data_IF_823635639519
#
_entry.id   IF_823635639519
#
_cell.length_a   1.000
_cell.length_b   1.000
_cell.length_c   1.000
_cell.angle_alpha   90.00
_cell.angle_beta   90.00
_cell.angle_gamma   90.00
#
_symmetry.space_group_name_H-M   'P 1'
#
loop_
_entity.id
_entity.type
_entity.pdbx_description
1 polymer ?
#
# COMPACT_ATOMS: atom_id res chain seq x y z
N UNK A 1 -3.19 12.55 -14.37
CA UNK A 1 -4.08 12.85 -15.56
C UNK A 1 -5.54 12.93 -15.27
N UNK A 2 -6.82 13.87 -15.82
CA UNK A 2 -8.12 13.46 -15.50
C UNK A 2 -8.07 11.83 -17.18
N UNK A 3 -9.22 11.56 -16.92
CA UNK A 3 -9.18 10.57 -18.05
C UNK A 3 -10.15 11.45 -18.66
N UNK A 4 -10.13 11.53 -19.88
CA UNK A 4 -11.26 12.47 -20.81
C UNK A 4 -12.63 12.18 -20.29
N UNK A 5 -13.33 12.75 -19.88
CA UNK A 5 -14.57 13.09 -19.46
C UNK A 5 -15.69 11.97 -20.83
N UNK A 6 -16.33 11.41 -20.08
CA UNK A 6 -17.00 10.80 -20.95
C UNK A 6 -18.27 11.67 -21.91
N UNK A 7 -17.88 13.15 -21.61
CA UNK A 7 -18.55 14.10 -22.12
C UNK A 7 -17.71 14.34 -23.76
N UNK A 8 -17.02 13.47 -24.03
CA UNK A 8 -16.49 13.73 -25.51
C UNK A 8 -17.03 12.77 -26.68
N UNK A 9 -18.13 12.27 -26.54
CA UNK A 9 -18.29 11.58 -27.40
C UNK A 9 -17.72 10.10 -27.92
N UNK A 10 -16.42 9.77 -27.32
CA UNK A 10 -15.50 9.07 -27.11
C UNK A 10 -16.19 7.01 -26.54
N UNK A 11 -16.43 6.65 -27.30
CA UNK A 11 -16.71 4.97 -26.51
C UNK A 11 -15.99 5.19 -25.48
N UNK A 12 -16.69 4.73 -23.60
CA UNK A 12 -15.41 4.28 -22.96
C UNK A 12 -14.74 2.93 -23.35
N UNK A 13 -14.78 1.67 -23.78
CA UNK A 13 -13.89 0.81 -24.25
C UNK A 13 -12.69 1.59 -25.14
N UNK A 14 -12.85 2.72 -25.75
CA UNK A 14 -11.81 3.06 -26.75
C UNK A 14 -10.75 4.29 -25.75
N UNK A 15 -11.46 4.89 -24.34
CA UNK A 15 -10.74 5.48 -23.56
C UNK A 15 -10.00 4.31 -22.66
N UNK A 16 -10.64 3.84 -22.42
CA UNK A 16 -9.66 2.57 -21.43
C UNK A 16 -8.56 2.04 -22.06
N UNK A 17 -8.70 1.91 -23.79
CA UNK A 17 -7.54 1.33 -24.49
C UNK A 17 -6.40 2.58 -24.49
N UNK A 18 -6.77 3.97 -24.28
CA UNK A 18 -6.20 4.99 -25.16
C UNK A 18 -5.47 5.26 -23.28
N UNK A 19 -6.53 4.79 -22.59
CA UNK A 19 -5.81 5.08 -21.35
C UNK A 19 -4.39 3.84 -20.43
N UNK A 20 -4.65 2.81 -21.47
CA UNK A 20 -3.64 1.84 -21.16
C UNK A 20 -2.33 1.79 -21.85
N UNK A 21 -2.60 2.38 -23.39
CA UNK A 21 -1.80 2.68 -23.72
C UNK A 21 -0.95 4.22 -23.49
N UNK A 22 -1.44 5.40 -23.07
CA UNK A 22 -0.65 6.23 -22.42
C UNK A 22 -0.39 6.08 -20.75
N UNK A 23 -0.74 5.31 -20.22
CA UNK A 23 -0.24 4.70 -18.58
C UNK A 23 1.07 3.68 -19.51
N UNK A 24 0.86 2.90 -20.25
CA UNK A 24 2.53 2.12 -21.00
C UNK A 24 3.45 3.12 -21.35
N UNK A 25 2.88 4.17 -22.19
CA UNK A 25 4.34 5.21 -22.20
C UNK A 25 4.63 5.79 -21.77
N UNK A 26 3.95 6.10 -20.58
CA UNK A 26 4.46 6.97 -18.95
C UNK A 26 5.32 5.66 -18.59
N UNK A 27 5.52 4.82 -18.27
CA UNK A 27 6.24 4.14 -17.78
C UNK A 27 7.56 3.76 -18.34
N UNK A 28 7.26 3.47 -19.54
CA UNK A 28 8.46 3.59 -20.79
C UNK A 28 9.03 4.71 -20.89
N UNK A 29 9.01 6.02 -20.61
CA UNK A 29 8.97 7.51 -20.23
C UNK A 29 10.28 6.80 -18.41
N UNK A 30 9.19 6.53 -17.44
CA UNK A 30 10.26 6.35 -16.44
C UNK A 30 11.19 5.29 -16.68
N UNK A 31 11.71 4.43 -16.86
CA UNK A 31 12.34 3.29 -17.52
C UNK A 31 13.31 4.37 -17.47
N UNK A 32 13.17 4.60 -18.95
CA UNK A 32 14.61 5.36 -19.49
C UNK A 32 14.79 6.34 -19.15
N UNK A 33 13.82 6.71 -17.93
CA UNK A 33 14.82 8.06 -17.55
C UNK A 33 14.18 9.57 -18.10
N UNK A 34 13.42 9.57 -18.88
CA UNK A 34 13.11 10.86 -19.33
C UNK A 34 12.58 12.20 -18.19
N UNK A 35 12.21 11.72 -17.89
CA UNK A 35 11.64 12.99 -16.29
C UNK A 35 12.74 13.06 -15.88
N UNK A 36 13.59 12.13 -15.16
CA UNK A 36 14.29 12.64 -14.75
C UNK A 36 16.04 13.24 -15.67
N UNK A 37 15.74 12.84 -16.27
CA UNK A 37 16.57 13.95 -17.75
C UNK A 37 16.03 15.09 -18.05
N UNK A 38 14.69 15.82 -17.41
CA UNK A 38 13.99 16.70 -17.62
C UNK A 38 13.90 17.19 -16.52
N UNK A 39 14.52 17.18 -15.20
CA UNK A 39 14.81 17.52 -13.81
C UNK A 39 15.44 19.02 -13.90
N UNK A 40 16.39 18.53 -14.80
CA UNK A 40 17.84 19.61 -15.08
C UNK A 40 17.26 20.91 -15.86
N UNK A 41 16.16 21.04 -16.84
CA UNK A 41 15.71 21.80 -17.57
C UNK A 41 15.23 21.18 -18.79
N UNK A 42 14.58 22.05 -19.58
CA UNK A 42 13.82 21.81 -21.20
C UNK A 42 15.00 21.11 -21.83
N UNK A 43 14.56 19.98 -22.54
CA UNK A 43 15.69 19.55 -23.75
C UNK A 43 15.33 19.74 -25.15
N UNK A 44 15.54 19.55 -26.50
CA UNK A 44 15.20 19.27 -27.41
C UNK A 44 14.92 17.90 -27.69
N UNK A 45 14.68 17.32 -28.26
CA UNK A 45 14.27 15.67 -28.80
C UNK A 45 15.63 14.77 -28.79
N UNK A 46 16.50 15.48 -29.54
CA UNK A 46 17.88 14.91 -29.76
C UNK A 46 18.82 15.27 -28.66
N UNK A 47 18.63 15.81 -27.80
CA UNK A 47 19.36 16.32 -26.27
C UNK A 47 19.08 15.02 -25.55
N UNK A 48 17.33 15.22 -25.19
CA UNK A 48 16.69 13.99 -24.54
C UNK A 48 17.10 12.72 -25.19
N UNK A 49 17.17 12.08 -26.60
CA UNK A 49 17.38 10.85 -26.98
C UNK A 49 19.32 10.67 -26.64
N UNK A 50 19.86 11.74 -26.69
CA UNK A 50 21.31 11.41 -25.78
C UNK A 50 21.24 11.12 -24.44
N UNK A 51 20.76 11.59 -23.72
CA UNK A 51 21.03 11.83 -22.41
C UNK A 51 20.34 10.56 -21.91
N UNK A 52 19.04 9.80 -22.50
CA UNK A 52 18.37 8.77 -22.30
C UNK A 52 19.20 7.54 -22.56
N UNK A 53 19.80 7.28 -24.08
CA UNK A 53 20.75 6.70 -25.04
C UNK A 53 19.55 5.59 -25.96
N UNK A 54 18.82 6.81 -25.93
CA UNK A 54 17.66 6.12 -27.01
C UNK A 54 17.74 6.79 -28.40
N UNK A 55 17.02 5.98 -29.18
CA UNK A 55 16.92 6.87 -30.73
C UNK A 55 15.89 7.36 -30.91
N UNK A 56 16.84 8.64 -31.68
CA UNK A 56 15.85 9.82 -31.37
C UNK A 56 14.69 9.72 -32.27
N UNK A 57 13.98 8.93 -33.07
CA UNK A 57 12.99 8.91 -33.73
C UNK A 57 11.96 8.17 -32.42
N UNK A 58 12.12 7.26 -32.13
CA UNK A 58 11.62 6.72 -31.05
C UNK A 58 11.26 7.66 -30.11
N UNK A 59 12.26 8.27 -29.26
CA UNK A 59 11.97 9.22 -28.62
C UNK A 59 10.76 9.81 -29.03
N UNK A 60 11.15 10.49 -30.01
CA UNK A 60 10.22 11.97 -30.86
C UNK A 60 8.61 11.36 -30.56
N UNK A 61 8.69 9.89 -31.15
CA UNK A 61 7.30 9.23 -30.86
C UNK A 61 6.97 9.13 -29.51
N UNK A 62 7.54 8.08 -28.58
CA UNK A 62 7.69 8.59 -27.09
C UNK A 62 7.15 9.89 -26.92
N UNK A 63 7.83 10.87 -26.78
CA UNK A 63 7.32 12.62 -26.56
C UNK A 63 6.00 12.90 -27.04
N UNK A 64 6.00 12.32 -28.22
CA UNK A 64 4.68 12.88 -28.98
C UNK A 64 3.65 12.00 -28.22
N UNK A 65 3.67 11.12 -27.27
CA UNK A 65 2.34 10.38 -26.60
C UNK A 65 2.54 10.96 -25.53
N UNK A 66 3.64 10.88 -25.08
CA UNK A 66 3.64 11.47 -23.46
C UNK A 66 2.80 13.09 -23.33
N UNK A 67 3.57 13.88 -24.20
CA UNK A 67 2.29 15.59 -24.72
C UNK A 67 0.92 15.11 -24.94
N UNK A 68 0.68 14.25 -25.91
CA UNK A 68 -0.76 14.11 -26.16
C UNK A 68 -1.20 13.54 -24.45
N UNK A 69 -1.12 12.83 -23.65
CA UNK A 69 -1.53 12.95 -22.73
C UNK A 69 -1.40 13.72 -21.27
N UNK A 70 -0.47 14.66 -21.78
CA UNK A 70 -0.09 15.70 -20.82
C UNK A 70 0.85 15.88 -19.92
N UNK A 71 1.77 14.44 -19.80
CA UNK A 71 2.59 14.41 -19.06
C UNK A 71 4.19 15.17 -19.45
N UNK A 72 4.13 15.42 -20.74
CA UNK A 72 4.97 16.52 -21.22
C UNK A 72 4.49 17.46 -21.89
N UNK A 73 5.17 18.73 -22.12
CA UNK A 73 4.83 19.63 -22.79
C UNK A 73 6.04 20.17 -23.83
N UNK A 74 5.50 20.62 -25.27
CA UNK A 74 6.78 21.57 -26.02
C UNK A 74 6.51 22.76 -26.02
N UNK A 75 7.51 23.62 -25.22
CA UNK A 75 7.80 24.90 -25.36
C UNK A 75 8.68 25.31 -26.69
N UNK A 76 8.33 25.76 -27.63
CA UNK A 76 9.03 25.82 -28.88
C UNK A 76 9.31 24.78 -29.69
N UNK A 77 10.69 24.13 -29.17
CA UNK A 77 11.56 23.12 -29.67
C UNK A 77 12.21 22.29 -28.34
N UNK A 78 11.71 22.77 -27.31
CA UNK A 78 11.94 21.87 -25.94
C UNK A 78 11.31 21.22 -25.73
N UNK A 79 11.30 19.86 -24.83
CA UNK A 79 10.49 19.56 -23.87
C UNK A 79 10.76 19.96 -22.59
N UNK A 80 9.87 19.93 -21.95
CA UNK A 80 9.67 20.00 -20.35
C UNK A 80 8.50 19.05 -19.63
N UNK A 81 8.41 18.86 -18.65
CA UNK A 81 7.53 18.20 -17.61
C UNK A 81 6.37 19.20 -17.60
N UNK A 82 5.11 18.91 -17.82
CA UNK A 82 4.17 19.14 -17.66
C UNK A 82 3.01 18.95 -16.21
N UNK A 83 3.06 17.41 -16.37
CA UNK A 83 2.77 16.85 -15.09
C UNK A 83 3.48 15.18 -14.85
N UNK A 84 4.69 15.10 -13.75
CA UNK A 84 5.84 14.38 -13.25
C UNK A 84 4.74 12.95 -12.95
N UNK A 85 4.98 11.78 -13.19
CA UNK A 85 4.05 11.18 -12.97
C UNK A 85 4.44 11.00 -11.50
N UNK A 86 4.16 9.74 -10.45
CA UNK A 86 4.56 9.77 -9.15
C UNK A 86 5.70 9.38 -8.88
N UNK A 87 5.75 8.51 -7.46
CA UNK A 87 7.67 8.30 -7.58
C UNK A 87 8.11 7.04 -8.26
N UNK A 88 9.11 7.07 -9.04
CA UNK A 88 9.15 5.90 -9.74
C UNK A 88 9.41 4.52 -8.96
N UNK A 89 9.10 4.10 -7.86
CA UNK A 89 9.20 3.06 -7.68
C UNK A 89 7.54 2.37 -7.54
N UNK A 90 6.79 3.62 -6.95
CA UNK A 90 5.05 3.59 -7.17
C UNK A 90 4.74 2.70 -8.31
N UNK A 91 5.12 3.89 -9.71
CA UNK A 91 4.49 2.99 -10.64
C UNK A 91 4.93 2.23 -11.31
N UNK A 92 6.41 1.79 -10.98
CA UNK A 92 7.09 0.46 -11.75
C UNK A 92 6.32 -0.88 -10.77
N UNK A 93 6.12 -0.43 -9.88
CA UNK A 93 5.30 -1.41 -8.79
C UNK A 93 3.99 -1.51 -9.39
N UNK A 94 2.59 -0.70 -9.46
CA UNK A 94 1.24 -0.93 -9.88
C UNK A 94 1.66 -1.17 -11.36
N UNK A 95 2.75 -0.97 -12.36
CA UNK A 95 2.51 -1.22 -13.39
C UNK A 95 2.81 -3.08 -13.61
N UNK A 96 4.07 -3.23 -12.74
CA UNK A 96 3.92 -5.14 -12.34
C UNK A 96 3.23 -5.78 -12.14
N UNK A 97 2.26 -5.24 -11.11
CA UNK A 97 1.00 -6.06 -10.43
C UNK A 97 0.05 -5.55 -11.85
N UNK A 98 -0.03 -4.56 -12.44
CA UNK A 98 -1.34 -4.95 -13.43
C UNK A 98 -1.46 -5.39 -14.56
N UNK A 99 -0.08 -5.62 -14.96
CA UNK A 99 0.34 -6.37 -16.32
C UNK A 99 0.84 -7.86 -16.25
N UNK A 100 1.34 -8.00 -14.56
CA UNK A 100 2.34 -9.50 -14.73
C UNK A 100 1.32 -10.23 -14.11
N UNK A 101 1.12 -10.02 -12.33
CA UNK A 101 0.40 -10.38 -11.44
C UNK A 101 -1.21 -10.39 -11.55
N UNK A 102 -1.80 -10.02 -12.53
CA UNK A 102 -3.04 -9.83 -12.87
C UNK A 102 -2.61 -10.62 -14.05
N UNK A 103 -2.22 -11.19 -15.05
CA UNK A 103 -2.18 -12.20 -16.07
C UNK A 103 -3.15 -13.18 -15.85
N UNK A 104 -3.06 -13.71 -15.02
CA UNK A 104 -4.34 -14.83 -14.84
C UNK A 104 -5.20 -14.54 -13.99
N UNK A 105 -5.84 -13.26 -13.79
CA UNK A 105 -7.00 -12.72 -12.83
C UNK A 105 -8.15 -13.67 -13.44
N UNK A 106 -8.48 -14.08 -14.74
CA UNK A 106 -10.08 -14.44 -14.98
C UNK A 106 -9.67 -16.03 -13.81
N UNK A 107 -8.78 -16.43 -14.09
CA UNK A 107 -8.66 -18.12 -13.56
C UNK A 107 -9.23 -17.62 -11.75
N UNK A 108 -8.73 -16.77 -11.31
CA UNK A 108 -8.67 -16.56 -9.44
C UNK A 108 -10.08 -16.08 -9.61
N UNK A 109 -10.91 -14.82 -10.12
CA UNK A 109 -12.22 -14.78 -9.94
C UNK A 109 -12.93 -16.40 -10.38
N UNK A 110 -12.31 -17.45 -11.04
CA UNK A 110 -13.78 -18.07 -11.71
C UNK A 110 -13.50 -19.25 -10.70
N UNK A 111 -12.26 -19.41 -10.06
CA UNK A 111 -12.09 -20.85 -8.72
C UNK A 111 -11.77 -19.93 -7.39
N UNK A 112 -11.80 -18.47 -6.88
CA UNK A 112 -11.93 -17.82 -5.37
C UNK A 112 -10.92 -18.76 -5.21
N UNK A 113 -9.66 -19.10 -5.91
CA UNK A 113 -8.59 -19.19 -5.32
C UNK A 113 -7.28 -18.83 -5.91
N UNK A 114 -5.98 -17.83 -5.83
CA UNK A 114 -4.64 -17.27 -6.58
C UNK A 114 -4.44 -18.41 -6.64
N UNK A 115 -4.31 -18.51 -8.17
CA UNK A 115 -3.44 -19.52 -8.78
C UNK A 115 -1.89 -19.18 -8.21
N UNK A 116 -1.65 -18.23 -8.17
CA UNK A 116 0.04 -17.48 -7.43
C UNK A 116 -0.37 -16.55 -6.32
N UNK A 117 -0.09 -16.96 -4.88
CA UNK A 117 -0.39 -16.03 -3.96
C UNK A 117 0.90 -14.42 -4.36
N UNK A 118 0.50 -13.70 -4.21
CA UNK A 118 1.47 -12.30 -4.10
C UNK A 118 2.87 -12.35 -3.33
N UNK A 119 3.01 -13.04 -2.47
CA UNK A 119 3.94 -13.40 -1.78
C UNK A 119 5.13 -14.18 -2.44
N UNK A 120 4.39 -15.13 -3.47
CA UNK A 120 5.42 -16.02 -4.12
C UNK A 120 5.42 -15.46 -5.36
N UNK A 121 4.53 -14.58 -6.02
CA UNK A 121 5.32 -13.62 -7.23
C UNK A 121 6.08 -13.12 -6.65
N UNK A 122 6.15 -11.95 -5.99
CA UNK A 122 7.18 -10.84 -5.03
C UNK A 122 8.42 -12.10 -4.82
N UNK A 123 8.54 -12.91 -4.53
CA UNK A 123 9.92 -13.98 -4.11
C UNK A 123 10.87 -14.09 -5.18
N UNK A 124 10.12 -14.10 -6.85
CA UNK A 124 10.62 -14.23 -8.11
C UNK A 124 10.70 -13.16 -8.92
N UNK A 125 10.65 -11.84 -7.85
CA UNK A 125 10.81 -10.94 -8.78
C UNK A 125 11.26 -9.79 -7.28
N UNK A 126 12.92 -9.99 -6.92
CA UNK A 126 13.36 -9.56 -5.76
C UNK A 126 13.62 -7.59 -6.31
N UNK A 127 13.39 -7.25 -7.31
CA UNK A 127 13.64 -5.54 -7.75
C UNK A 127 12.26 -5.30 -7.68
N UNK A 128 10.85 -6.09 -7.59
CA UNK A 128 9.56 -5.20 -7.36
C UNK A 128 9.45 -5.66 -5.93
N UNK A 129 9.86 -6.47 -5.13
CA UNK A 129 9.89 -6.78 -3.80
C UNK A 129 10.43 -5.46 -2.87
N UNK A 130 11.80 -5.00 -3.43
CA UNK A 130 12.56 -4.21 -3.14
C UNK A 130 11.92 -3.05 -2.66
N UNK A 131 10.89 -2.52 -4.33
CA UNK A 131 10.41 -1.12 -4.17
C UNK A 131 9.18 -1.19 -3.39
N UNK A 132 8.49 -2.07 -3.02
CA UNK A 132 7.17 -2.64 -2.11
C UNK A 132 7.87 -2.40 -1.11
N UNK A 133 9.05 -2.80 -0.63
CA UNK A 133 9.80 -2.53 1.23
C UNK A 133 9.97 -1.17 1.01
N UNK A 134 10.64 -0.55 -0.34
CA UNK A 134 10.69 1.31 0.24
C UNK A 134 9.54 1.86 0.38
N UNK A 135 8.24 1.23 -0.61
CA UNK A 135 6.69 2.71 -0.53
C UNK A 135 6.84 1.94 0.91
N UNK A 136 6.26 0.99 1.38
CA UNK A 136 6.02 0.44 2.65
C UNK A 136 6.17 1.08 4.04
N UNK A 137 7.79 0.80 3.69
CA UNK A 137 8.56 2.35 4.61
C UNK A 137 8.27 3.60 4.65
N UNK A 138 7.99 4.38 3.39
CA UNK A 138 7.82 5.62 3.16
C UNK A 138 6.14 5.87 3.76
N UNK A 139 5.50 5.00 3.58
CA UNK A 139 4.09 5.11 4.21
C UNK A 139 4.39 4.91 5.75
N UNK A 140 4.62 4.23 6.05
CA UNK A 140 5.25 3.87 7.61
C UNK A 140 5.64 5.78 8.03
N UNK A 141 6.70 5.93 7.41
CA UNK A 141 7.43 7.20 7.68
C UNK A 141 6.63 8.28 7.59
N UNK A 142 5.58 8.22 6.51
CA UNK A 142 4.38 9.74 6.62
C UNK A 142 3.54 9.23 7.45
N UNK A 143 2.78 8.39 8.03
CA UNK A 143 1.94 8.02 8.52
C UNK A 143 1.98 8.37 10.14
N UNK A 144 3.79 8.18 10.52
CA UNK A 144 3.68 8.09 12.24
C UNK A 144 3.51 8.68 13.01
N UNK A 145 3.57 10.16 13.10
CA UNK A 145 3.66 10.81 13.68
C UNK A 145 2.02 10.96 14.15
N UNK A 146 0.98 11.13 13.25
CA UNK A 146 -0.51 10.81 13.40
C UNK A 146 -0.92 9.43 14.07
N UNK A 147 -0.15 8.46 14.11
CA UNK A 147 -0.35 7.43 14.36
C UNK A 147 0.20 7.03 15.81
N UNK A 148 1.25 7.40 15.94
CA UNK A 148 1.52 7.83 17.19
C UNK A 148 0.56 8.80 18.39
N UNK A 149 0.31 9.49 17.90
CA UNK A 149 -0.89 10.56 18.28
C UNK A 149 -1.94 10.17 18.95
N UNK A 150 -2.36 9.21 17.92
CA UNK A 150 -4.48 8.59 17.80
C UNK A 150 -3.62 7.30 19.04
N UNK A 151 -2.97 6.30 18.95
CA UNK A 151 -2.50 5.32 19.62
C UNK A 151 -2.69 5.57 21.47
N UNK A 152 -3.47 4.81 21.96
CA UNK A 152 -3.69 5.09 23.72
C UNK A 152 -1.74 4.62 23.97
N UNK A 153 -2.41 5.35 25.58
CA UNK A 153 -0.92 4.91 26.30
C UNK A 153 -0.75 2.91 26.42
N UNK A 154 0.65 2.50 26.17
CA UNK A 154 1.13 1.43 26.27
C UNK A 154 2.16 1.38 26.42
N UNK A 155 2.88 0.32 27.46
CA UNK A 155 4.14 -0.05 27.60
C UNK A 155 4.82 -0.81 26.47
N UNK A 156 4.03 -2.18 26.46
CA UNK A 156 4.19 -2.98 25.59
C UNK A 156 3.08 -3.65 24.35
N UNK A 157 3.47 -3.96 23.15
CA UNK A 157 2.88 -3.41 22.43
C UNK A 157 3.19 -4.85 21.14
N UNK A 158 2.36 -5.63 20.94
CA UNK A 158 2.55 -6.61 20.31
C UNK A 158 2.01 -6.60 18.77
N UNK A 159 3.14 -6.41 17.41
CA UNK A 159 2.54 -5.81 16.36
C UNK A 159 2.99 -7.16 15.66
N UNK A 160 1.35 -7.55 15.14
CA UNK A 160 0.67 -9.10 14.42
C UNK A 160 0.89 -8.53 13.10
N UNK A 161 1.82 -9.31 12.48
CA UNK A 161 1.57 -9.20 10.76
C UNK A 161 2.92 -7.85 10.59
N UNK A 162 3.90 -7.44 11.72
CA UNK A 162 4.59 -6.31 11.69
C UNK A 162 5.50 -6.37 10.04
N UNK A 163 5.49 -7.22 9.53
CA UNK A 163 6.68 -7.39 8.36
C UNK A 163 7.97 -7.17 8.70
N UNK A 164 8.92 -6.14 8.14
CA UNK A 164 9.91 -5.90 8.34
C UNK A 164 10.20 -4.65 9.51
N UNK A 165 9.01 -4.54 9.75
CA UNK A 165 8.78 -3.68 11.17
C UNK A 165 8.77 -2.09 10.93
N UNK A 166 8.44 -1.48 9.39
CA UNK A 166 8.49 -0.32 9.39
C UNK A 166 7.89 0.42 10.40
N UNK A 167 6.86 0.01 10.30
CA UNK A 167 5.76 1.22 11.54
C UNK A 167 6.42 1.25 12.95
N UNK A 168 6.77 0.05 13.38
CA UNK A 168 7.18 -0.50 14.48
C UNK A 168 8.65 0.00 14.87
N UNK A 169 9.35 0.11 13.98
CA UNK A 169 10.53 1.60 14.27
C UNK A 169 10.17 2.96 14.25
N UNK A 170 8.98 3.29 13.41
CA UNK A 170 8.37 4.55 13.64
C UNK A 170 8.06 5.09 15.37
N UNK A 171 7.25 4.20 15.30
CA UNK A 171 6.67 4.10 16.83
C UNK A 171 7.59 4.09 18.01
N UNK A 172 8.87 3.18 17.67
CA UNK A 172 9.55 3.12 18.82
C UNK A 172 10.47 4.81 19.13
N UNK A 173 10.64 5.33 18.14
CA UNK A 173 11.13 6.80 17.92
C UNK A 173 10.79 7.52 18.17
N UNK A 174 9.24 7.42 18.05
CA UNK A 174 8.16 8.64 18.89
C UNK A 174 7.88 8.41 20.02
N UNK A 175 7.78 6.79 20.94
CA UNK A 175 7.25 6.54 21.86
C UNK A 175 8.51 5.70 22.81
N UNK A 176 9.37 6.51 23.36
CA UNK A 176 10.30 6.01 23.78
C UNK A 176 10.08 5.33 25.14
N UNK A 177 8.60 5.19 25.66
CA UNK A 177 8.99 4.24 26.38
C UNK A 177 8.19 2.75 26.17
N UNK A 178 7.75 2.79 25.01
CA UNK A 178 7.05 1.51 24.10
C UNK A 178 8.36 0.12 23.88
N UNK A 179 7.83 -1.07 24.11
CA UNK A 179 8.69 -1.34 23.85
C UNK A 179 7.60 -2.84 22.52
N UNK A 180 8.56 -3.38 21.65
CA UNK A 180 7.62 -3.84 20.99
C UNK A 180 8.11 -5.34 20.31
N UNK A 181 7.10 -6.18 20.39
CA UNK A 181 7.41 -7.46 19.60
C UNK A 181 6.75 -7.54 18.24
N UNK A 182 7.14 -7.69 17.31
CA UNK A 182 6.84 -8.11 15.96
C UNK A 182 6.80 -9.25 15.80
N UNK A 183 5.44 -9.74 15.42
CA UNK A 183 5.05 -11.37 15.36
C UNK A 183 4.69 -11.33 13.57
N UNK A 184 5.27 -12.20 12.86
CA UNK A 184 5.34 -12.69 11.81
C UNK A 184 5.89 -14.14 11.36
N UNK A 185 5.84 -14.59 9.90
CA UNK A 185 6.25 -15.29 9.61
C UNK A 185 8.02 -15.97 8.86
N UNK A 186 8.51 -16.68 10.14
CA UNK A 186 10.45 -17.19 9.73
C UNK A 186 10.67 -16.11 8.73
N UNK A 187 10.45 -16.29 7.56
CA UNK A 187 11.12 -16.02 6.48
C UNK A 187 10.81 -14.17 6.71
N UNK A 188 9.96 -13.41 6.85
CA UNK A 188 9.63 -12.26 7.43
C UNK A 188 10.84 -11.98 8.71
N UNK A 189 10.74 -12.48 9.11
CA UNK A 189 11.36 -12.05 10.59
C UNK A 189 12.71 -11.99 10.64
N UNK A 190 13.27 -12.54 9.55
CA UNK A 190 15.13 -12.60 9.01
C UNK A 190 15.04 -11.38 8.40
N UNK A 191 14.64 -10.71 7.98
CA UNK A 191 14.29 -9.45 6.74
C UNK A 191 13.99 -7.89 7.95
N UNK A 192 13.79 -8.30 9.14
CA UNK A 192 13.68 -7.08 10.11
C UNK A 192 14.70 -5.72 10.00
N UNK A 193 14.18 -4.75 10.20
CA UNK A 193 15.35 -3.46 10.23
C UNK A 193 15.60 -3.78 11.35
N UNK A 194 16.99 -3.31 10.98
CA UNK A 194 18.23 -3.02 12.23
C UNK A 194 18.25 -1.65 12.94
N UNK A 195 17.51 -0.55 12.43
CA UNK A 195 17.45 0.43 12.52
C UNK A 195 16.94 1.12 14.15
N UNK A 196 16.08 -0.13 14.46
CA UNK A 196 14.85 0.62 15.64
C UNK A 196 16.04 0.65 16.91
N UNK A 197 15.87 1.49 18.05
CA UNK A 197 16.23 2.04 18.85
C UNK A 197 16.92 0.85 19.83
N UNK A 198 17.90 0.28 20.13
CA UNK A 198 18.12 -0.90 20.79
C UNK A 198 17.39 -1.47 22.33
N UNK A 199 17.27 -2.22 21.84
CA UNK A 199 16.71 -3.10 22.92
C UNK A 199 15.20 -2.48 22.85
N UNK A 200 14.55 -1.83 22.03
CA UNK A 200 13.16 -1.30 22.02
C UNK A 200 12.05 -2.45 20.98
N UNK A 201 12.43 -3.37 19.70
CA UNK A 201 12.27 -4.20 19.07
C UNK A 201 12.40 -5.29 19.57
N UNK A 202 11.82 -6.60 19.44
CA UNK A 202 12.08 -8.01 19.85
C UNK A 202 10.86 -8.57 18.64
N UNK A 203 11.80 -10.09 17.67
CA UNK A 203 10.97 -10.81 16.42
C UNK A 203 10.74 -11.63 17.48
N UNK A 204 9.37 -12.10 17.09
CA UNK A 204 8.77 -13.52 17.32
C UNK A 204 8.39 -14.14 15.80
N UNK A 205 8.91 -15.41 15.79
CA UNK A 205 8.53 -15.92 14.00
C UNK A 205 7.08 -17.06 14.56
N UNK A 206 6.21 -16.80 13.65
CA UNK A 206 5.12 -18.00 13.87
C UNK A 206 3.74 -17.19 12.96
N UNK A 207 2.96 -18.02 12.97
CA UNK A 207 1.72 -18.16 12.44
C UNK A 207 0.56 -17.57 13.38
N UNK A 208 0.16 -16.39 12.61
CA UNK A 208 -0.67 -15.60 13.68
C UNK A 208 -2.23 -16.33 13.94
N UNK A 209 -2.53 -16.74 12.72
CA UNK A 209 -3.74 -17.74 12.77
C UNK A 209 -3.75 -19.07 13.30
N UNK A 210 -2.53 -19.36 14.16
CA UNK A 210 -2.07 -21.14 14.38
C UNK A 210 -1.26 -21.20 16.08
N UNK A 211 -0.72 -20.02 15.33
CA UNK A 211 0.81 -20.32 16.77
C UNK A 211 0.23 -19.05 18.06
N UNK A 212 1.02 -19.40 19.48
CA UNK A 212 0.69 -18.78 20.50
C UNK A 212 0.86 -17.63 20.10
N UNK A 213 -0.23 -16.39 20.76
CA UNK A 213 0.23 -14.92 20.23
C UNK A 213 0.87 -14.26 21.88
N UNK A 214 0.89 -15.11 22.58
CA UNK A 214 1.71 -14.15 24.41
C UNK A 214 0.32 -13.97 24.51
N UNK A 215 0.35 -12.75 25.71
CA UNK A 215 -0.48 -12.02 26.48
C UNK A 215 0.43 -11.06 27.32
N UNK A 216 -0.56 -10.45 28.10
CA UNK A 216 0.07 -9.15 28.89
C UNK A 216 0.05 -7.57 27.87
N UNK A 217 -0.27 -7.78 26.62
CA UNK A 217 -0.23 -6.65 25.51
C UNK A 217 -0.95 -5.65 26.20
N UNK A 218 -0.62 -3.92 25.99
CA UNK A 218 -1.12 -3.05 26.44
C UNK A 218 -1.60 -2.79 24.85
N UNK A 219 -1.16 -3.18 24.20
CA UNK A 219 -1.75 -2.12 22.70
C UNK A 219 -1.07 -3.67 21.74
N UNK A 220 -2.11 -3.96 20.84
CA UNK A 220 -1.99 -4.83 19.44
C UNK A 220 -2.27 -4.10 18.44
N UNK A 221 -1.25 -4.14 17.53
CA UNK A 221 -1.52 -3.54 16.63
C UNK A 221 -1.71 -4.56 15.47
N UNK A 222 -2.43 -4.43 14.22
CA UNK A 222 -3.08 -5.39 12.99
C UNK A 222 -2.73 -3.96 11.77
N UNK A 223 -1.68 -3.83 11.68
CA UNK A 223 -1.32 -2.71 10.48
C UNK A 223 -1.14 -3.44 8.59
N UNK A 224 -2.04 -3.24 7.86
CA UNK A 224 -2.61 -3.70 6.74
C UNK A 224 -2.37 -5.21 6.75
N UNK A 225 -3.02 -6.02 7.52
CA UNK A 225 -2.54 -7.48 7.51
C UNK A 225 -4.36 -7.83 7.32
N UNK A 226 -5.39 -7.38 7.91
CA UNK A 226 -6.57 -7.60 7.54
C UNK A 226 -7.51 -7.95 6.33
N UNK A 227 -7.07 -7.12 5.23
CA UNK A 227 -6.94 -6.92 3.44
C UNK A 227 -6.61 -8.37 3.04
N UNK A 228 -5.41 -9.13 3.70
CA UNK A 228 -5.12 -10.00 3.48
C UNK A 228 -5.84 -11.77 3.19
N UNK A 229 -7.16 -11.78 4.20
CA UNK A 229 -7.74 -12.09 5.37
C UNK A 229 -9.38 -12.28 4.32
N UNK A 230 -10.18 -13.24 4.52
CA UNK A 230 -10.95 -13.00 4.17
C UNK A 230 -12.09 -12.83 5.74
N UNK A 231 -13.48 -12.48 5.88
CA UNK A 231 -14.24 -11.95 6.87
C UNK A 231 -14.01 -12.83 7.91
N UNK A 232 -13.90 -14.59 8.18
CA UNK A 232 -13.71 -15.56 8.75
C UNK A 232 -12.67 -15.84 9.62
N UNK A 233 -11.70 -15.47 8.90
CA UNK A 233 -10.19 -15.41 9.43
C UNK A 233 -10.01 -13.83 9.82
N UNK A 234 -10.69 -12.49 9.74
CA UNK A 234 -10.50 -11.78 10.09
C UNK A 234 -11.08 -11.65 11.44
N UNK A 235 -12.57 -12.20 12.11
CA UNK A 235 -12.84 -12.78 13.47
C UNK A 235 -12.02 -13.31 14.32
N UNK A 236 -11.36 -14.54 13.93
CA UNK A 236 -10.65 -15.30 14.57
C UNK A 236 -8.87 -15.06 14.35
N UNK A 237 -8.58 -13.90 13.87
CA UNK A 237 -7.77 -13.01 14.23
C UNK A 237 -7.94 -12.34 15.06
N UNK A 238 -9.22 -11.43 15.39
CA UNK A 238 -9.48 -10.26 16.23
C UNK A 238 -9.96 -11.03 17.52
N UNK A 239 -10.07 -11.97 17.97
CA UNK A 239 -10.43 -13.24 18.68
C UNK A 239 -9.10 -13.57 19.20
N UNK A 240 -8.12 -13.80 18.68
CA UNK A 240 -6.62 -14.71 18.83
C UNK A 240 -6.31 -13.29 19.59
N UNK A 241 -5.93 -11.98 18.87
CA UNK A 241 -5.29 -10.87 18.94
C UNK A 241 -5.89 -10.02 20.68
N UNK A 242 -7.50 -10.46 20.96
CA UNK A 242 -8.26 -9.92 21.93
C UNK A 242 -7.98 -11.07 23.38
N UNK A 243 -7.17 -12.48 23.02
CA UNK A 243 -6.08 -13.04 24.06
C UNK A 243 -5.40 -12.88 24.53
N UNK A 244 -4.65 -11.87 23.56
CA UNK A 244 -3.04 -11.41 23.40
C UNK A 244 -3.06 -10.61 24.91
N UNK A 245 -3.99 -9.61 24.66
CA UNK A 245 -4.27 -8.43 25.93
C UNK A 245 -4.18 -8.15 27.12
N UNK A 246 -3.85 -7.64 27.60
CA UNK A 246 -3.64 -7.61 28.69
C UNK A 246 -5.20 -6.77 29.29
N UNK A 247 -5.87 -6.67 30.69
CA UNK A 247 -7.55 -6.50 31.25
C UNK A 247 -7.80 -4.90 30.68
N UNK A 248 -6.84 -4.20 30.67
CA UNK A 248 -6.86 -2.88 29.89
C UNK A 248 -6.27 -2.51 28.44
N UNK A 249 -6.12 -3.60 28.06
CA UNK A 249 -5.49 -3.32 26.73
C UNK A 249 -6.24 -3.23 25.36
N UNK A 250 -5.88 -2.72 24.32
CA UNK A 250 -6.72 -2.22 23.08
C UNK A 250 -6.09 -2.81 21.76
N UNK A 251 -6.72 -2.56 20.82
CA UNK A 251 -5.98 -2.81 19.33
C UNK A 251 -6.52 -2.11 18.28
N UNK A 252 -5.52 -1.87 17.88
CA UNK A 252 -5.68 -0.79 16.95
C UNK A 252 -5.27 -1.21 15.11
N UNK A 253 -6.30 -0.88 14.43
CA UNK A 253 -6.09 -1.61 12.86
C UNK A 253 -5.77 -0.28 12.35
N UNK A 254 -4.63 -0.39 11.47
CA UNK A 254 -4.38 0.31 10.10
C UNK A 254 -5.21 -0.80 9.09
N UNK A 255 -5.76 0.03 8.53
CA UNK A 255 -6.32 -0.49 6.70
C UNK A 255 -6.86 0.32 5.81
N UNK A 256 -6.89 0.54 4.13
CA UNK A 256 -8.04 1.04 3.87
C UNK A 256 -9.21 0.56 3.92
N UNK A 257 -10.46 1.67 3.75
CA UNK A 257 -11.46 1.55 4.35
C UNK A 257 -12.21 1.35 3.00
N UNK A 258 -13.24 0.91 2.41
CA UNK A 258 -13.59 0.94 1.32
C UNK A 258 -14.64 1.37 1.32
N UNK A 259 -15.74 2.07 2.14
CA UNK A 259 -15.87 3.04 1.77
C UNK A 259 -15.42 4.61 2.32
N UNK A 260 -14.92 5.02 1.09
CA UNK A 260 -14.20 6.45 1.16
C UNK A 260 -14.41 7.34 1.28
N UNK A 261 -13.76 9.00 2.39
CA UNK A 261 -14.56 9.68 3.15
C UNK A 261 -15.22 10.48 1.67
N UNK A 262 -16.29 10.77 2.40
CA UNK A 262 -17.19 11.83 1.23
C UNK A 262 -16.11 12.85 0.37
N UNK A 263 -16.20 13.47 -1.01
CA UNK A 263 -15.31 14.32 -1.08
C UNK A 263 -13.79 14.20 -1.69
N UNK A 264 -13.83 12.70 -1.85
CA UNK A 264 -12.60 11.96 -2.38
C UNK A 264 -13.08 11.76 -3.72
N UNK A 265 -13.86 11.89 -4.27
CA UNK A 265 -14.42 11.65 -5.61
C UNK A 265 -14.14 10.11 -6.62
N UNK A 266 -14.38 10.14 -7.59
CA UNK A 266 -14.52 8.48 -8.64
C UNK A 266 -12.84 8.36 -8.40
N UNK A 267 -11.75 9.16 -8.12
CA UNK A 267 -10.45 8.30 -8.55
C UNK A 267 -10.16 7.70 -7.09
N UNK A 268 -10.98 8.09 -5.99
CA UNK A 268 -10.45 7.31 -4.89
C UNK A 268 -11.20 5.60 -4.71
N UNK A 269 -12.64 5.61 -5.22
CA UNK A 269 -13.08 5.11 -5.86
C UNK A 269 -12.70 3.97 -6.33
N UNK A 270 -11.86 4.33 -7.60
CA UNK A 270 -11.28 3.63 -8.34
C UNK A 270 -9.97 3.02 -7.99
N UNK A 271 -9.45 3.68 -7.15
CA UNK A 271 -8.30 2.82 -6.31
C UNK A 271 -8.56 1.65 -5.62
N UNK A 272 -9.62 2.12 -4.93
CA UNK A 272 -10.09 1.50 -3.67
C UNK A 272 -10.82 -0.50 -5.00
N UNK A 273 -11.24 0.01 -5.64
CA UNK A 273 -11.59 -1.55 -6.62
C UNK A 273 -10.91 -2.01 -7.24
N UNK A 274 -9.85 -1.20 -7.37
CA UNK A 274 -8.37 -2.08 -8.42
C UNK A 274 -7.69 -2.37 -6.93
N UNK A 275 -7.46 -1.91 -5.34
CA UNK A 275 -7.17 -2.37 -4.79
C UNK A 275 -7.37 -4.06 -4.10
N UNK A 276 -8.71 -3.78 -3.93
CA UNK A 276 -9.73 -4.75 -3.54
C UNK A 276 -9.45 -5.93 -4.73
N UNK A 277 -9.64 -5.68 -5.98
CA UNK A 277 -9.29 -7.04 -6.99
C UNK A 277 -8.24 -7.03 -6.71
N UNK A 278 -7.43 -6.54 -6.44
CA UNK A 278 -5.77 -6.67 -6.40
C UNK A 278 -5.25 -7.79 -5.43
N UNK A 279 -6.28 -7.71 -4.00
CA UNK A 279 -6.23 -8.55 -2.76
C UNK A 279 -6.75 -9.64 -3.04
N UNK A 280 -7.68 -9.64 -3.65
CA UNK A 280 -8.32 -10.99 -4.33
C UNK A 280 -7.63 -11.94 -4.82
N UNK A 281 -6.51 -11.56 -6.12
CA UNK A 281 -5.86 -11.95 -7.00
C UNK A 281 -5.15 -12.42 -6.72
N UNK A 282 -4.32 -11.83 -4.85
CA UNK A 282 -3.38 -12.36 -4.10
C UNK A 282 -3.35 -13.46 -2.97
N UNK A 283 -4.49 -13.36 -2.54
CA UNK A 283 -4.80 -13.62 -1.00
C UNK A 283 -5.95 -13.76 -0.86
N UNK A 284 -6.79 -13.74 -1.81
CA UNK A 284 -8.48 -14.50 -1.80
C UNK A 284 -9.31 -13.40 -0.49
N UNK A 285 -8.12 -12.14 -0.16
CA UNK A 285 -8.76 -11.36 0.63
C UNK A 285 -9.42 -9.87 -0.22
N UNK A 286 -9.51 -9.32 0.35
CA UNK A 286 -10.04 -7.98 0.25
C UNK A 286 -10.12 -6.34 1.11
N UNK A 287 -10.81 -5.11 0.50
CA UNK A 287 -10.85 -4.31 1.74
C UNK A 287 -12.05 -4.13 1.86
N UNK A 288 -12.21 -4.26 3.70
CA UNK A 288 -13.32 -4.44 4.34
C UNK A 288 -13.66 -2.63 4.99
N UNK A 289 -15.04 -3.14 5.36
CA UNK A 289 -15.51 -1.85 5.76
C UNK A 289 -14.98 -1.14 6.99
N UNK A 290 -14.91 -0.50 7.45
CA UNK A 290 -14.80 0.12 8.91
C UNK A 290 -16.02 -0.60 9.92
N UNK A 291 -16.81 -0.43 9.83
CA UNK A 291 -18.41 -0.83 10.21
C UNK A 291 -18.15 -2.08 10.62
N UNK A 292 -17.46 -3.00 9.39
CA UNK A 292 -17.29 -4.47 9.67
C UNK A 292 -16.35 -5.12 10.77
N UNK A 293 -15.35 -4.19 10.47
CA UNK A 293 -14.04 -4.74 11.19
C UNK A 293 -14.50 -4.28 13.23
N UNK A 294 -15.45 -3.15 12.99
CA UNK A 294 -15.74 -2.70 14.40
C UNK A 294 -16.97 -3.69 14.95
N UNK A 295 -17.79 -4.52 14.15
CA UNK A 295 -18.34 -5.48 14.48
C UNK A 295 -17.33 -6.73 15.08
N UNK A 296 -17.11 -7.60 14.06
CA UNK A 296 -16.03 -8.33 14.29
C UNK A 296 -14.79 -8.25 15.54
N UNK A 297 -14.46 -6.73 16.31
CA UNK A 297 -14.13 -6.66 17.47
C UNK A 297 -14.79 -6.35 18.34
N UNK A 298 -15.92 -6.40 18.17
CA UNK A 298 -17.55 -6.16 19.38
C UNK A 298 -17.88 -7.71 19.38
N UNK A 299 -17.75 -8.68 18.50
CA UNK A 299 -18.01 -10.23 18.63
C UNK A 299 -16.57 -10.80 19.40
N UNK A 300 -15.06 -10.11 19.30
CA UNK A 300 -14.20 -10.36 20.06
C UNK A 300 -13.81 -9.70 21.67
N UNK A 301 -15.27 -9.16 22.12
CA UNK A 301 -15.36 -8.21 23.38
C UNK A 301 -15.11 -6.83 23.48
N UNK A 302 -14.35 -6.35 22.64
CA UNK A 302 -13.51 -5.07 22.27
C UNK A 302 -15.02 -4.24 21.51
N UNK A 303 -15.80 -3.58 22.34
CA UNK A 303 -16.78 -2.88 22.21
C UNK A 303 -16.52 -1.33 22.04
N UNK A 304 -15.75 -0.91 23.08
CA UNK A 304 -15.29 0.85 22.80
C UNK A 304 -14.67 0.51 21.81
N UNK A 305 -15.07 1.41 20.25
CA UNK A 305 -14.11 1.80 19.26
C UNK A 305 -14.70 2.79 18.89
N UNK A 306 -13.54 3.66 18.61
CA UNK A 306 -13.24 5.03 17.94
C UNK A 306 -12.45 4.67 16.33
N UNK A 307 -12.66 5.52 16.04
CA UNK A 307 -11.98 5.78 14.04
C UNK A 307 -11.66 7.13 13.92
N UNK A 308 -10.36 7.14 13.89
CA UNK A 308 -9.12 8.55 13.73
C UNK A 308 -8.68 8.49 12.27
N UNK A 309 -9.46 9.59 11.80
CA UNK A 309 -8.77 10.17 10.49
C UNK A 309 -7.26 10.39 10.74
N UNK A 310 -6.15 10.14 9.57
CA UNK A 310 -5.12 10.56 9.45
C UNK A 310 -4.78 11.59 8.60
N UNK A 311 -3.85 12.13 9.10
CA UNK A 311 -4.04 13.86 7.49
C UNK A 311 -2.95 13.66 6.30
N UNK A 312 -2.31 12.47 7.09
CA UNK A 312 -1.25 12.23 5.81
C UNK A 312 -2.06 11.21 4.46
N UNK A 313 -2.93 10.29 5.13
CA UNK A 313 -3.63 9.54 3.96
C UNK A 313 -5.05 9.47 4.20
N UNK A 314 -5.68 10.10 3.56
CA UNK A 314 -7.34 10.29 3.50
C UNK A 314 -7.97 8.84 3.34
N UNK A 315 -7.18 7.78 2.66
CA UNK A 315 -8.21 6.48 2.26
C UNK A 315 -7.88 5.30 3.45
N UNK A 316 -7.14 5.72 4.79
CA UNK A 316 -6.41 5.00 5.29
C UNK A 316 -6.92 5.60 6.40
N UNK A 317 -7.41 5.05 7.87
CA UNK A 317 -7.97 4.96 9.29
C UNK A 317 -7.33 4.87 10.21
N UNK A 318 -7.31 4.90 11.61
CA UNK A 318 -7.24 4.18 12.94
C UNK A 318 -8.19 3.45 13.43
N UNK A 319 -8.63 2.81 13.04
CA UNK A 319 -9.76 2.02 14.15
C UNK A 319 -8.76 1.64 15.35
N UNK A 320 -9.49 2.12 16.29
CA UNK A 320 -9.05 2.06 18.23
C UNK A 320 -10.30 0.94 19.12
N UNK A 321 -10.43 -0.43 19.29
CA UNK A 321 -10.95 -0.66 19.60
C UNK A 321 -10.17 -1.28 21.79
N UNK A 322 -11.24 -0.96 22.66
CA UNK A 322 -10.78 -1.79 23.94
C UNK A 322 -11.97 -2.23 24.77
N UNK A 323 -11.87 -3.04 25.80
CA UNK A 323 -12.67 -3.68 26.38
C UNK A 323 -14.19 -2.32 27.31
N UNK A 324 -15.30 -2.61 27.29
CA UNK A 324 -15.91 -1.48 28.04
C UNK A 324 -15.26 -1.41 29.34
N UNK A 325 -15.60 -0.61 29.85
CA UNK A 325 -15.36 0.10 30.95
C UNK A 325 -16.06 -0.38 32.27
#
# INVERSE_FOLDING_TARGET
>A
MPLPEASSGVPAPVLDRLGAAGYRAMIAGVRLGVFSALEAGPLTVEELATAVGGDPDGVRSLVNVLVTFGYLRHDEHRVTTAAAPGPPDLELFWHEVLFEHWADIEDTIRTGTPRRGFYTWLRERPATAARLRRMLAGAAAALADDIAAALPPAATVLDIGGGHGDHTVELCRRRPDVTVTVFDLPETITALREDAPPGRMTARAGDYLTDDLGSGHDLVLLFNVLHGHRPEECREIFRRAATALSPTGSIAVLDHDREPPAGLGPAAAGFLGMFDLTLWQGHAGGVHRYSDLAAWLGEAGLTETRVVPLAASPLEKLLIAGRPS
#
